data_IF_970412785219
#
_entry.id   IF_970412785219
#
_cell.length_a   1.000
_cell.length_b   1.000
_cell.length_c   1.000
_cell.angle_alpha   90.00
_cell.angle_beta   90.00
_cell.angle_gamma   90.00
#
_symmetry.space_group_name_H-M   'P 1'
#
loop_
_entity.id
_entity.type
_entity.pdbx_description
1 polymer ?
#
# COMPACT_ATOMS: atom_id res chain seq x y z
N UNK A 1 -10.26 10.39 18.46
CA UNK A 1 -9.87 8.93 18.48
C UNK A 1 -10.12 7.96 17.45
N UNK A 2 -9.69 7.59 16.57
CA UNK A 2 -10.16 6.43 15.64
C UNK A 2 -9.76 5.19 16.43
N UNK A 3 -10.57 4.85 16.77
CA UNK A 3 -10.72 3.19 17.06
C UNK A 3 -9.65 2.06 16.09
N UNK A 4 -8.74 2.19 15.75
CA UNK A 4 -8.49 1.23 15.36
C UNK A 4 -8.46 -0.10 15.67
N UNK A 5 -9.43 -0.31 15.17
CA UNK A 5 -9.83 -1.57 15.86
C UNK A 5 -9.29 -2.83 15.09
N UNK A 6 -8.23 -3.68 15.23
CA UNK A 6 -7.91 -4.76 14.45
C UNK A 6 -8.58 -5.66 13.74
N UNK A 7 -8.79 -5.63 12.61
CA UNK A 7 -9.85 -7.03 12.00
C UNK A 7 -9.05 -7.96 12.85
N UNK A 8 -10.30 -8.41 13.55
CA UNK A 8 -10.46 -9.63 13.70
C UNK A 8 -11.11 -10.71 13.15
N UNK A 9 -11.11 -11.55 12.01
CA UNK A 9 -12.17 -12.16 11.29
C UNK A 9 -13.40 -12.47 11.86
N UNK A 10 -15.08 -12.12 11.92
CA UNK A 10 -15.35 -12.31 12.61
C UNK A 10 -15.71 -13.79 12.18
N UNK A 11 -16.00 -14.74 13.32
CA UNK A 11 -16.61 -15.92 12.58
C UNK A 11 -17.57 -15.62 11.78
N UNK A 12 -18.09 -16.22 10.33
CA UNK A 12 -18.84 -16.02 9.89
C UNK A 12 -20.45 -15.92 9.95
N UNK A 13 -20.76 -16.48 12.12
CA UNK A 13 -22.12 -15.93 12.59
C UNK A 13 -22.03 -14.74 12.94
N UNK A 14 -20.90 -14.29 13.70
CA UNK A 14 -20.95 -12.69 14.18
C UNK A 14 -21.31 -11.84 12.94
N UNK A 15 -20.40 -12.12 11.80
CA UNK A 15 -20.24 -10.95 10.59
C UNK A 15 -22.39 -11.09 10.30
N UNK A 16 -23.20 -12.13 10.02
CA UNK A 16 -24.27 -12.57 9.70
C UNK A 16 -25.27 -11.81 10.99
N UNK A 17 -24.92 -12.00 12.22
CA UNK A 17 -25.55 -10.75 13.26
C UNK A 17 -25.74 -9.82 13.41
N UNK A 18 -24.34 -9.11 13.19
CA UNK A 18 -23.69 -7.67 12.72
C UNK A 18 -24.14 -6.94 11.70
N UNK A 19 -24.21 -7.65 10.56
CA UNK A 19 -24.47 -6.95 9.72
C UNK A 19 -25.98 -7.38 8.94
N UNK A 20 -26.63 -8.41 9.45
CA UNK A 20 -28.04 -9.22 8.68
C UNK A 20 -27.84 -9.68 7.57
N UNK A 21 -28.94 -9.40 6.71
CA UNK A 21 -29.31 -10.17 5.47
C UNK A 21 -29.34 -8.79 4.36
N UNK A 22 -27.56 -8.44 4.24
CA UNK A 22 -27.42 -7.36 3.16
C UNK A 22 -26.99 -7.85 1.77
N UNK A 23 -28.04 -7.10 0.94
CA UNK A 23 -28.07 -6.80 -0.56
C UNK A 23 -26.63 -6.17 -0.82
N UNK A 24 -25.56 -6.33 -1.59
CA UNK A 24 -24.54 -5.70 -1.93
C UNK A 24 -24.48 -5.22 -3.48
N UNK A 25 -25.00 -4.53 -3.84
CA UNK A 25 -25.21 -3.93 -5.28
C UNK A 25 -23.89 -2.52 -5.69
N UNK A 26 -23.46 -2.07 -4.77
CA UNK A 26 -22.58 -0.75 -5.50
C UNK A 26 -21.11 -0.91 -5.11
N UNK A 27 -20.55 -0.35 -6.11
CA UNK A 27 -19.04 -0.42 -6.46
C UNK A 27 -18.31 0.76 -6.32
N UNK A 28 -16.82 0.47 -5.61
CA UNK A 28 -16.34 0.88 -5.55
C UNK A 28 -15.06 1.36 -6.46
N UNK A 29 -14.57 2.27 -6.44
CA UNK A 29 -12.85 2.67 -7.06
C UNK A 29 -12.45 2.67 -5.81
N UNK A 30 -10.90 2.25 -5.79
CA UNK A 30 -9.44 2.42 -4.62
C UNK A 30 -7.81 2.48 -5.94
N UNK A 31 -7.88 4.42 -5.51
CA UNK A 31 -6.81 4.78 -6.10
C UNK A 31 -5.73 4.81 -5.20
N UNK A 32 -4.70 4.99 -5.42
CA UNK A 32 -3.13 5.44 -4.63
C UNK A 32 -3.21 6.88 -4.66
N UNK A 33 -3.49 7.69 -3.75
CA UNK A 33 -3.54 9.01 -3.58
C UNK A 33 -2.08 9.81 -3.56
N UNK A 34 -2.13 10.53 -3.84
CA UNK A 34 -1.07 11.31 -3.87
C UNK A 34 0.22 11.88 -2.69
N UNK A 35 -0.76 11.84 -1.83
CA UNK A 35 -0.90 12.14 0.08
C UNK A 35 -1.19 11.07 0.60
N UNK A 36 -1.65 10.11 0.25
CA UNK A 36 -2.06 8.90 1.20
C UNK A 36 -2.45 7.79 0.64
N UNK A 37 -1.94 6.45 1.20
CA UNK A 37 -1.81 5.45 0.32
C UNK A 37 -2.96 5.06 -0.58
N UNK A 38 -4.10 4.93 -0.01
CA UNK A 38 -5.23 4.70 -0.76
C UNK A 38 -6.42 5.56 -0.80
N UNK A 39 -6.92 5.96 -1.67
CA UNK A 39 -8.33 6.88 -1.62
C UNK A 39 -9.37 5.93 -1.84
N UNK A 40 -10.52 5.62 -1.37
CA UNK A 40 -11.72 4.71 -1.54
C UNK A 40 -12.54 5.91 -2.29
N UNK A 41 -13.25 5.90 -3.47
CA UNK A 41 -14.90 6.43 -3.91
C UNK A 41 -15.79 5.89 -3.91
N UNK A 42 -16.44 5.63 -3.56
CA UNK A 42 -17.89 4.95 -3.62
C UNK A 42 -19.05 5.34 -4.86
N UNK A 43 -19.70 4.88 -5.84
CA UNK A 43 -20.75 6.11 -6.65
C UNK A 43 -21.84 5.26 -5.67
N UNK A 44 -23.10 6.28 -5.73
CA UNK A 44 -24.20 6.13 -4.89
C UNK A 44 -25.42 7.23 -5.14
N UNK A 45 -26.07 6.44 -6.49
CA UNK A 45 -27.22 6.98 -6.79
C UNK A 45 -27.22 8.70 -6.90
N UNK A 46 -26.48 8.82 -7.87
CA UNK A 46 -26.02 10.45 -8.01
C UNK A 46 -24.76 11.29 -7.22
N UNK A 47 -24.43 10.87 -6.02
CA UNK A 47 -23.20 11.03 -5.25
C UNK A 47 -22.22 10.28 -5.35
N UNK A 48 -20.62 10.95 -5.02
CA UNK A 48 -19.52 10.15 -4.67
C UNK A 48 -19.52 10.42 -2.99
N UNK A 49 -19.22 8.88 -2.21
CA UNK A 49 -18.56 9.48 -1.16
C UNK A 49 -17.13 8.83 -0.89
N UNK A 50 -16.18 9.81 -0.59
CA UNK A 50 -14.63 9.77 -0.92
C UNK A 50 -14.07 9.27 0.62
N UNK A 51 -13.12 8.62 0.82
CA UNK A 51 -12.59 8.45 2.11
C UNK A 51 -10.73 8.13 1.87
N UNK A 52 -10.57 8.90 2.22
CA UNK A 52 -8.76 9.12 2.41
C UNK A 52 -7.95 8.38 3.52
N UNK A 53 -7.12 7.02 3.77
CA UNK A 53 -6.61 6.70 4.36
C UNK A 53 -5.58 7.01 4.82
N UNK A 54 -5.32 7.68 5.95
CA UNK A 54 -4.00 8.13 6.09
C UNK A 54 -3.34 7.59 7.27
N UNK A 55 -1.93 6.95 7.21
CA UNK A 55 -0.96 6.16 7.79
C UNK A 55 0.15 6.86 8.09
N UNK A 56 0.15 8.01 8.52
CA UNK A 56 0.90 9.21 8.25
C UNK A 56 2.74 8.75 9.24
N UNK A 57 2.34 8.64 10.39
CA UNK A 57 3.24 8.17 11.80
C UNK A 57 4.13 6.70 11.14
N UNK A 58 3.25 5.55 10.10
CA UNK A 58 4.13 4.61 10.00
C UNK A 58 4.50 4.50 8.55
N UNK A 59 4.46 5.59 7.75
CA UNK A 59 5.03 5.71 6.45
C UNK A 59 6.58 7.00 6.56
N UNK A 60 6.21 8.02 7.91
CA UNK A 60 7.20 8.56 8.00
C UNK A 60 8.52 8.05 8.33
N UNK A 61 8.25 6.74 9.77
CA UNK A 61 9.11 5.90 10.21
C UNK A 61 9.45 4.72 9.01
N UNK A 62 8.83 4.76 8.08
CA UNK A 62 9.37 3.34 6.91
C UNK A 62 10.44 4.67 6.30
N UNK A 63 9.82 5.34 5.78
CA UNK A 63 10.75 6.29 5.06
C UNK A 63 12.33 6.89 5.61
N UNK A 64 12.16 7.47 6.86
CA UNK A 64 13.26 7.45 7.50
C UNK A 64 14.31 6.52 7.72
N UNK A 65 13.92 5.21 7.89
CA UNK A 65 14.26 4.52 7.98
C UNK A 65 15.24 3.99 6.58
N UNK A 66 14.10 4.20 5.58
CA UNK A 66 14.90 3.69 4.37
C UNK A 66 15.73 4.65 3.69
N UNK A 67 15.92 6.04 3.91
CA UNK A 67 16.87 7.15 3.55
C UNK A 67 18.07 6.87 4.37
N UNK A 68 17.60 6.49 5.84
CA UNK A 68 19.09 6.08 6.60
C UNK A 68 20.20 4.91 5.90
N UNK A 69 18.96 3.95 5.52
CA UNK A 69 19.54 2.55 4.88
C UNK A 69 20.38 2.76 3.44
N UNK A 70 19.78 3.58 3.09
CA UNK A 70 20.14 3.79 1.43
C UNK A 70 21.47 4.54 1.46
N UNK A 71 21.73 5.27 2.24
CA UNK A 71 23.15 6.01 2.70
C UNK A 71 24.12 5.31 3.40
N UNK A 72 23.72 4.29 4.75
CA UNK A 72 24.45 3.08 4.69
C UNK A 72 25.24 2.73 3.93
N UNK A 73 24.03 2.19 2.75
CA UNK A 73 24.31 1.19 2.16
C UNK A 73 25.44 1.80 0.77
N UNK A 74 25.15 2.54 0.38
CA UNK A 74 26.03 3.27 -0.16
C UNK A 74 27.35 3.15 0.71
N UNK A 75 27.81 3.85 1.64
CA UNK A 75 28.98 4.03 2.11
C UNK A 75 29.68 2.66 2.47
N UNK A 76 28.83 1.58 2.77
CA UNK A 76 29.62 0.10 2.63
C UNK A 76 29.81 -0.52 1.57
N UNK A 77 29.18 -0.32 0.38
CA UNK A 77 29.05 -0.54 -0.90
C UNK A 77 30.62 0.11 -1.16
N UNK A 78 30.77 1.33 -1.07
CA UNK A 78 32.13 1.67 -1.26
C UNK A 78 33.86 1.37 -0.78
N UNK A 79 33.21 1.19 0.74
CA UNK A 79 34.12 0.19 1.70
C UNK A 79 34.84 -1.26 0.89
N UNK A 80 33.61 -1.64 0.55
CA UNK A 80 33.97 -3.27 0.40
C UNK A 80 34.85 -3.28 -1.34
N UNK A 81 34.18 -1.90 -2.22
CA UNK A 81 35.05 -1.98 -3.19
C UNK A 81 36.15 -1.65 -3.44
N UNK A 82 36.54 -0.38 -2.45
CA UNK A 82 37.90 0.17 -1.62
C UNK A 82 39.18 -1.78 -1.32
N UNK A 83 38.18 -2.25 -0.46
CA UNK A 83 39.00 -3.50 0.45
C UNK A 83 39.62 -4.62 -0.86
N UNK A 84 38.20 -4.44 -2.13
CA UNK A 84 38.24 -5.63 -3.08
C UNK A 84 39.05 -5.25 -3.80
N UNK A 85 39.67 -3.95 -4.09
CA UNK A 85 40.96 -3.47 -4.83
C UNK A 85 42.10 -3.65 -4.13
N UNK A 86 41.90 -3.71 -3.19
CA UNK A 86 43.58 -3.60 -2.50
C UNK A 86 44.03 -5.10 -1.50
N UNK A 87 43.12 -5.81 -1.18
CA UNK A 87 42.92 -6.96 -0.49
C UNK A 87 41.66 -7.85 -0.91
N UNK A 88 41.61 -8.44 -2.03
CA UNK A 88 41.03 -9.27 -3.19
C UNK A 88 41.06 -10.85 -2.21
N UNK A 89 39.87 -11.45 -2.01
CA UNK A 89 39.73 -12.66 -1.94
C UNK A 89 40.12 -12.74 0.04
N UNK A 90 40.58 -11.70 0.66
CA UNK A 90 40.52 -11.79 2.16
C UNK A 90 38.88 -11.25 3.04
N UNK A 91 38.92 -11.82 3.80
CA UNK A 91 37.46 -11.16 4.77
C UNK A 91 37.01 -10.17 4.78
N UNK A 92 36.19 -9.54 4.61
CA UNK A 92 36.05 -8.35 5.01
C UNK A 92 35.81 -7.89 6.19
N UNK A 93 36.45 -6.41 6.78
CA UNK A 93 36.62 -6.28 8.57
C UNK A 93 35.65 -6.27 8.90
N UNK A 94 35.68 -6.60 10.25
CA UNK A 94 34.39 -6.65 11.01
C UNK A 94 33.04 -5.31 11.29
N UNK A 95 34.01 -4.69 11.22
CA UNK A 95 33.57 -3.20 10.71
C UNK A 95 32.03 -3.23 9.81
N UNK A 96 32.76 -3.76 8.38
CA UNK A 96 31.70 -3.73 7.00
C UNK A 96 30.77 -4.78 6.96
N UNK A 97 31.30 -6.40 8.21
CA UNK A 97 30.36 -7.31 8.37
C UNK A 97 28.97 -6.85 9.78
N UNK A 98 29.82 -5.76 10.39
CA UNK A 98 28.91 -4.92 11.29
C UNK A 98 27.60 -4.37 10.59
N UNK A 99 27.88 -3.67 9.97
CA UNK A 99 27.12 -2.54 9.24
C UNK A 99 26.32 -3.26 7.88
N UNK A 100 26.67 -4.63 7.36
CA UNK A 100 25.90 -5.56 6.44
C UNK A 100 24.60 -6.22 7.49
N UNK A 101 24.55 -6.41 8.68
CA UNK A 101 23.86 -7.25 8.91
C UNK A 101 23.13 -5.70 9.84
N UNK A 102 23.44 -4.80 10.14
CA UNK A 102 22.20 -3.31 10.23
C UNK A 102 21.81 -3.17 8.93
N UNK A 103 22.18 -3.09 7.85
CA UNK A 103 20.89 -2.85 7.04
C UNK A 103 20.22 -3.90 6.61
N UNK A 104 20.72 -5.21 6.83
CA UNK A 104 19.77 -6.51 7.00
C UNK A 104 19.05 -6.25 7.88
N UNK A 105 18.82 -6.34 8.89
CA UNK A 105 17.62 -5.82 10.10
C UNK A 105 17.30 -4.13 10.12
N UNK A 106 17.19 -3.30 9.32
CA UNK A 106 16.65 -2.08 9.20
C UNK A 106 15.86 -2.67 8.21
N UNK A 107 16.15 -3.44 6.76
CA UNK A 107 15.56 -3.76 6.05
C UNK A 107 14.28 -4.74 6.35
N UNK A 108 14.76 -5.84 6.94
CA UNK A 108 13.62 -6.31 7.73
C UNK A 108 12.84 -5.35 9.10
N UNK A 109 13.29 -4.64 9.56
CA UNK A 109 12.43 -3.79 9.94
C UNK A 109 11.24 -2.68 9.10
N UNK A 110 11.45 -2.26 8.39
CA UNK A 110 10.88 -1.87 6.81
C UNK A 110 10.26 -2.76 6.36
N UNK A 111 10.35 -4.20 6.05
CA UNK A 111 9.02 -5.13 5.53
C UNK A 111 8.03 -5.32 6.92
N UNK A 112 8.47 -5.06 8.36
CA UNK A 112 7.79 -5.03 9.61
C UNK A 112 6.26 -3.93 9.26
N UNK A 113 7.25 -3.13 8.71
CA UNK A 113 6.29 -1.36 8.79
C UNK A 113 5.47 -1.87 7.56
N UNK A 114 5.67 -2.09 6.68
CA UNK A 114 5.06 -2.49 5.14
C UNK A 114 3.82 -3.30 5.48
N UNK A 115 4.12 -4.40 6.06
CA UNK A 115 2.62 -5.24 6.79
C UNK A 115 1.75 -4.72 7.30
N UNK A 116 2.14 -3.84 8.18
CA UNK A 116 1.64 -3.22 9.22
C UNK A 116 0.56 -1.64 8.68
N UNK A 117 1.41 -1.06 7.89
CA UNK A 117 0.53 -0.41 6.84
C UNK A 117 -0.18 -1.14 5.97
N UNK A 118 -0.07 -1.82 5.32
CA UNK A 118 -1.28 -2.52 4.66
C UNK A 118 -2.18 -3.14 5.33
N UNK A 119 -2.13 -3.90 6.24
CA UNK A 119 -3.15 -4.67 7.52
C UNK A 119 -4.20 -3.11 7.56
N UNK A 120 -3.55 -2.17 8.25
CA UNK A 120 -4.19 -0.75 9.13
C UNK A 120 -5.33 -0.18 7.88
N UNK A 121 -4.92 -0.49 6.28
CA UNK A 121 -5.20 0.13 5.17
C UNK A 121 -6.01 -0.85 4.88
N UNK A 122 -6.16 -1.95 4.62
CA UNK A 122 -6.76 -3.24 3.89
C UNK A 122 -8.10 -2.82 5.35
N UNK A 123 -8.12 -3.04 6.29
CA UNK A 123 -9.21 -2.97 7.60
C UNK A 123 -9.70 -1.71 6.99
N UNK A 124 -9.58 -1.08 7.22
CA UNK A 124 -10.24 0.56 7.23
C UNK A 124 -11.30 0.77 5.47
N UNK A 125 -10.34 0.30 4.25
CA UNK A 125 -10.79 -0.24 3.18
C UNK A 125 -11.86 -1.58 3.48
N UNK A 126 -11.87 -1.96 4.15
CA UNK A 126 -12.88 -3.44 3.92
C UNK A 126 -13.95 -2.76 4.71
N UNK A 127 -14.02 -2.31 5.76
CA UNK A 127 -14.74 -1.26 6.81
C UNK A 127 -15.87 -0.30 6.18
N UNK A 128 -14.85 0.47 5.46
CA UNK A 128 -15.88 1.31 4.79
C UNK A 128 -16.27 0.79 3.30
N UNK A 129 -15.88 -0.53 2.85
CA UNK A 129 -16.89 -1.51 1.88
C UNK A 129 -18.21 -1.75 2.50
N UNK A 130 -18.19 -2.34 3.64
CA UNK A 130 -18.87 -3.34 4.57
C UNK A 130 -20.01 -2.01 4.62
N UNK A 131 -19.55 -0.95 5.00
CA UNK A 131 -20.53 0.57 5.65
C UNK A 131 -21.63 1.07 4.25
N UNK A 132 -20.60 0.93 2.95
CA UNK A 132 -21.25 1.62 1.45
C UNK A 132 -22.06 0.18 0.95
N UNK A 133 -22.12 -0.92 1.28
CA UNK A 133 -22.79 -2.42 1.06
C UNK A 133 -22.12 -2.77 -0.57
N UNK A 134 -20.47 -2.54 -0.66
CA UNK A 134 -20.35 -2.37 -1.83
C UNK A 134 -19.65 -4.41 -2.28
N UNK A 135 -20.46 -3.83 -3.55
CA UNK A 135 -20.16 -5.67 -3.49
C UNK A 135 -19.00 -6.00 -4.54
N UNK A 136 -18.05 -4.91 -5.22
CA UNK A 136 -16.91 -5.07 -6.46
C UNK A 136 -16.27 -3.90 -6.08
N UNK A 137 -15.07 -4.21 -5.34
CA UNK A 137 -13.78 -3.04 -5.76
C UNK A 137 -12.99 -2.87 -6.49
N UNK A 138 -12.67 -2.02 -6.72
CA UNK A 138 -11.70 -2.06 -8.39
C UNK A 138 -10.12 -1.08 -7.94
N UNK A 139 -9.30 -1.95 -8.20
CA UNK A 139 -8.03 -1.61 -7.17
C UNK A 139 -7.21 -0.90 -8.90
N UNK A 140 -6.29 0.51 -9.14
CA UNK A 140 -5.82 0.00 -10.42
C UNK A 140 -4.42 -0.82 -10.01
N UNK A 141 -3.99 -0.98 -10.96
CA UNK A 141 -3.05 -2.11 -12.10
C UNK A 141 -1.77 -0.94 -12.12
N UNK A 142 -1.36 -0.74 -10.75
CA UNK A 142 -0.02 0.06 -10.64
C UNK A 142 1.69 -0.95 -11.09
N UNK A 143 1.52 -2.47 -11.62
CA UNK A 143 2.55 -3.12 -11.89
C UNK A 143 3.37 -2.44 -12.66
N UNK A 144 3.03 -1.93 -13.93
CA UNK A 144 3.44 -1.13 -14.86
C UNK A 144 3.82 0.53 -14.86
N UNK A 145 3.28 0.87 -13.64
CA UNK A 145 4.15 2.49 -13.15
C UNK A 145 4.76 2.60 -12.35
N UNK A 146 6.27 3.48 -13.34
CA UNK A 146 6.90 3.43 -13.40
C UNK A 146 7.18 4.45 -12.76
N UNK A 147 7.90 5.05 -11.61
CA UNK A 147 8.27 6.35 -10.93
C UNK A 147 9.00 7.49 -12.20
N UNK A 148 9.22 8.58 -12.36
CA UNK A 148 9.73 9.59 -12.59
C UNK A 148 10.94 9.65 -11.77
N UNK A 149 12.05 9.46 -12.05
CA UNK A 149 13.41 10.07 -11.00
C UNK A 149 13.20 11.46 -10.92
N UNK A 150 13.37 11.40 -9.52
CA UNK A 150 13.29 12.82 -9.00
C UNK A 150 12.46 12.77 -8.36
N UNK A 151 10.66 12.30 -8.38
CA UNK A 151 9.67 12.95 -7.88
C UNK A 151 9.78 12.47 -6.10
N UNK A 152 9.34 13.72 -5.58
CA UNK A 152 9.34 14.20 -4.30
C UNK A 152 8.22 13.44 -3.34
N UNK A 153 6.91 12.98 -4.26
CA UNK A 153 5.49 12.03 -3.47
C UNK A 153 5.54 10.84 -2.67
N UNK A 154 4.93 11.19 -1.94
CA UNK A 154 4.55 9.90 -0.66
C UNK A 154 3.81 8.74 -1.94
N UNK A 155 2.86 9.29 -2.84
CA UNK A 155 3.04 8.18 -4.00
C UNK A 155 3.88 7.72 -4.89
N UNK A 156 4.81 7.66 -5.05
CA UNK A 156 6.03 7.22 -5.80
C UNK A 156 6.70 6.40 -5.07
N UNK A 157 6.76 6.50 -3.60
CA UNK A 157 7.46 6.05 -2.65
C UNK A 157 7.15 4.79 -2.01
N UNK A 158 5.46 4.67 -1.76
CA UNK A 158 5.29 3.18 -1.69
C UNK A 158 5.74 2.20 -2.42
N UNK A 159 6.17 0.96 -2.52
CA UNK A 159 6.86 0.32 -4.05
C UNK A 159 6.18 0.02 -3.92
N UNK A 160 5.46 -0.88 -5.76
CA UNK A 160 5.01 -1.73 -6.10
C UNK A 160 4.60 -2.69 -4.99
N UNK A 161 5.65 -3.30 -4.44
CA UNK A 161 5.58 -3.86 -3.59
C UNK A 161 4.90 -4.30 -2.79
N UNK A 162 4.64 -2.77 -1.73
CA UNK A 162 3.60 -2.35 -0.61
C UNK A 162 2.07 -1.92 -1.04
N UNK A 163 1.79 -1.68 -2.56
CA UNK A 163 0.45 -1.91 -3.08
C UNK A 163 0.23 -3.27 -3.12
N UNK A 164 0.79 -3.87 -4.16
CA UNK A 164 0.43 -5.80 -3.95
C UNK A 164 0.01 -6.53 -2.92
N UNK A 165 1.15 -5.86 -1.61
CA UNK A 165 0.46 -6.45 0.06
C UNK A 165 -0.92 -6.01 0.40
N UNK A 166 -1.10 -4.71 -0.04
CA UNK A 166 -2.55 -3.42 0.27
C UNK A 166 -3.57 -4.36 -0.22
N UNK A 167 -3.47 -4.36 -1.70
CA UNK A 167 -4.23 -5.29 -2.74
C UNK A 167 -4.76 -7.03 -2.29
N UNK A 168 -3.75 -7.63 -1.75
CA UNK A 168 -3.52 -9.15 -1.31
C UNK A 168 -4.17 -9.37 -0.14
N UNK A 169 -3.72 -8.07 1.07
CA UNK A 169 -4.39 -8.04 2.33
C UNK A 169 -6.13 -8.03 2.55
N UNK A 170 -6.33 -6.76 1.39
CA UNK A 170 -8.01 -6.43 1.52
C UNK A 170 -8.53 -7.90 0.95
N UNK A 171 -7.84 -8.57 -0.61
CA UNK A 171 -8.76 -9.80 -0.96
C UNK A 171 -9.00 -10.84 0.37
N UNK A 172 -8.02 -11.09 1.31
CA UNK A 172 -7.98 -11.92 2.37
C UNK A 172 -9.12 -11.44 3.23
N UNK A 173 -9.15 -10.25 3.61
CA UNK A 173 -9.79 -9.69 4.35
C UNK A 173 -11.44 -9.65 3.98
N UNK A 174 -11.43 -9.14 2.66
CA UNK A 174 -12.96 -9.56 2.15
C UNK A 174 -13.34 -11.20 1.94
N UNK A 175 -12.55 -11.66 1.38
CA UNK A 175 -13.13 -13.32 1.50
C UNK A 175 -13.20 -14.15 2.95
N UNK A 176 -12.61 -13.55 4.11
CA UNK A 176 -12.97 -13.83 4.90
C UNK A 176 -13.83 -13.25 5.74
N UNK A 177 -14.71 -12.04 5.19
CA UNK A 177 -16.12 -11.75 5.52
C UNK A 177 -17.41 -12.08 4.54
N UNK A 178 -16.68 -13.36 3.88
CA UNK A 178 -17.57 -14.45 2.88
C UNK A 178 -17.85 -13.35 1.54
N UNK A 179 -17.26 -12.62 1.38
CA UNK A 179 -17.30 -12.01 -0.12
C UNK A 179 -16.54 -13.15 -0.70
N UNK A 180 -17.19 -12.70 -2.41
CA UNK A 180 -16.35 -13.96 -3.15
C UNK A 180 -14.87 -13.33 -3.73
N UNK A 181 -13.75 -14.61 -3.77
CA UNK A 181 -12.38 -14.33 -4.37
C UNK A 181 -12.71 -12.83 -5.36
N UNK A 182 -13.56 -13.25 -6.33
CA UNK A 182 -13.71 -12.30 -7.52
C UNK A 182 -14.62 -10.92 -7.03
N UNK A 183 -14.60 -10.23 -5.94
CA UNK A 183 -15.10 -9.29 -5.21
C UNK A 183 -13.91 -8.07 -5.77
N UNK A 184 -12.30 -8.28 -5.59
CA UNK A 184 -11.68 -7.43 -5.92
C UNK A 184 -10.52 -7.41 -7.26
N UNK A 185 -10.79 -6.30 -8.04
CA UNK A 185 -10.55 -6.63 -9.28
C UNK A 185 -8.91 -5.52 -9.24
N UNK A 186 -8.48 -5.88 -9.84
CA UNK A 186 -7.44 -5.10 -10.80
C UNK A 186 -7.77 -4.21 -12.30
N UNK A 187 -7.86 -3.16 -12.44
CA UNK A 187 -8.26 -2.68 -13.86
C UNK A 187 -6.76 -1.90 -14.10
N UNK A 188 -6.26 -1.74 -15.80
CA UNK A 188 -6.10 -0.76 -16.49
C UNK A 188 -5.79 0.73 -15.67
N UNK A 189 -5.01 1.30 -15.02
CA UNK A 189 -5.14 2.73 -14.68
C UNK A 189 -4.87 3.76 -15.87
N UNK A 190 -4.92 3.45 -17.18
CA UNK A 190 -5.10 4.06 -18.43
C UNK A 190 -6.18 4.97 -18.82
N UNK A 191 -5.53 6.51 -18.37
CA UNK A 191 -6.10 7.46 -18.11
C UNK A 191 -6.72 8.12 -16.98
N UNK A 192 -6.96 7.33 -16.23
CA UNK A 192 -7.83 7.54 -15.19
C UNK A 192 -7.82 9.01 -14.72
N UNK A 193 -6.22 9.06 -14.01
CA UNK A 193 -5.91 10.63 -13.89
C UNK A 193 -6.26 11.59 -14.62
N UNK A 194 -6.37 11.48 -16.07
CA UNK A 194 -6.59 12.47 -16.98
C UNK A 194 -8.15 12.86 -17.33
N UNK A 195 -8.83 11.87 -17.01
CA UNK A 195 -10.10 11.93 -17.27
C UNK A 195 -11.22 12.48 -16.44
N UNK A 196 -11.80 13.77 -16.94
CA UNK A 196 -12.73 14.84 -15.79
C UNK A 196 -13.62 13.44 -15.47
N UNK A 197 -14.00 13.01 -14.48
CA UNK A 197 -15.00 11.77 -14.01
C UNK A 197 -16.61 12.86 -14.37
N UNK A 198 -16.43 14.33 -14.29
CA UNK A 198 -17.94 14.98 -15.06
C UNK A 198 -18.16 15.22 -16.06
N UNK A 199 -17.26 15.79 -16.96
CA UNK A 199 -17.28 15.93 -18.51
C UNK A 199 -16.44 14.54 -19.30
N UNK A 200 -15.62 13.83 -18.70
CA UNK A 200 -14.83 12.52 -19.47
C UNK A 200 -14.23 13.27 -20.86
N UNK A 201 -13.45 14.34 -20.45
CA UNK A 201 -12.70 15.10 -21.40
C UNK A 201 -11.56 14.93 -20.97
N UNK A 202 -10.51 14.37 -21.72
CA UNK A 202 -8.49 14.17 -21.21
C UNK A 202 -8.04 15.78 -20.91
N UNK A 203 -8.02 15.61 -19.49
CA UNK A 203 -7.26 16.45 -19.31
C UNK A 203 -5.45 16.72 -19.80
N UNK A 204 -4.94 17.62 -20.06
CA UNK A 204 -3.51 17.91 -20.99
C UNK A 204 -2.73 17.34 -19.36
N UNK A 205 -1.34 16.46 -19.29
CA UNK A 205 -0.73 16.31 -19.00
C UNK A 205 0.55 17.71 -19.03
N UNK A 206 0.61 18.21 -17.87
CA UNK A 206 1.70 19.63 -18.19
C UNK A 206 3.28 18.91 -17.54
#
# INVERSE_FOLDING_TARGET
>A
MTLQIPFLSPNGTVSTEIFGDREYSTKAGADRGLRAPVALSVEKEQSFEDLIITVGNLVEKRESIRKFVSTLTSEVTLKKNNWDKKRSGQSYPTQVLRQDRQIAASWRKIRRLDREIARQVASRTVWFCEEHRVKKLFFEDLRSFQAHAGSRDLSYNLSSNLWGKIIDTVRYMRESLGHSKYSVWTVNPRYTSQTCHVCRERGVRV
#
